data_IF_306674040906
#
_entry.id   IF_306674040906
#
_cell.length_a   1.000
_cell.length_b   1.000
_cell.length_c   1.000
_cell.angle_alpha   90.00
_cell.angle_beta   90.00
_cell.angle_gamma   90.00
#
_symmetry.space_group_name_H-M   'P 1'
#
loop_
_entity.id
_entity.type
_entity.pdbx_description
1 polymer ?
#
# COMPACT_ATOMS: atom_id res chain seq x y z
N UNK A 1 49.10 -50.13 -3.08
CA UNK A 1 48.48 -49.10 -2.15
C UNK A 1 47.95 -48.26 -2.29
N UNK A 2 46.89 -48.24 -2.12
CA UNK A 2 45.89 -47.34 -2.92
C UNK A 2 45.54 -46.13 -1.18
N UNK A 3 45.80 -44.86 -1.54
CA UNK A 3 45.15 -44.04 -0.70
C UNK A 3 43.90 -43.74 -0.16
N UNK A 4 43.16 -43.59 0.51
CA UNK A 4 41.68 -43.16 0.43
C UNK A 4 41.40 -41.97 0.89
N UNK A 5 40.87 -41.20 -0.35
CA UNK A 5 40.43 -40.25 -0.13
C UNK A 5 38.90 -39.82 0.84
N UNK A 6 38.84 -39.22 1.68
CA UNK A 6 37.56 -39.23 2.57
C UNK A 6 37.30 -37.84 2.28
N UNK A 7 35.80 -37.91 1.63
CA UNK A 7 35.09 -36.41 1.68
C UNK A 7 34.05 -36.70 2.21
N UNK A 8 34.36 -35.45 3.66
CA UNK A 8 33.30 -34.85 4.28
C UNK A 8 34.06 -33.28 4.54
N UNK A 9 33.35 -32.37 4.14
CA UNK A 9 33.32 -31.22 4.51
C UNK A 9 32.26 -29.88 3.59
N UNK A 10 31.36 -30.35 3.27
CA UNK A 10 30.78 -29.27 2.29
C UNK A 10 30.07 -28.87 3.12
N UNK A 11 29.40 -27.62 4.42
CA UNK A 11 28.74 -27.36 5.32
C UNK A 11 27.52 -26.57 4.56
N UNK A 12 26.19 -27.20 3.90
CA UNK A 12 25.34 -26.40 3.41
C UNK A 12 24.83 -25.42 4.60
N UNK A 13 25.43 -23.77 4.07
CA UNK A 13 24.28 -22.48 4.82
C UNK A 13 23.33 -22.82 3.83
N UNK A 14 22.31 -23.35 4.79
CA UNK A 14 20.96 -22.55 3.61
C UNK A 14 20.52 -21.75 4.41
N UNK A 15 20.21 -19.97 3.45
CA UNK A 15 19.65 -19.37 4.15
C UNK A 15 18.83 -19.35 4.86
N UNK A 16 18.35 -18.93 6.25
CA UNK A 16 17.61 -19.48 7.55
C UNK A 16 16.49 -18.11 7.11
N UNK A 17 15.49 -18.92 6.37
CA UNK A 17 14.12 -18.34 6.65
C UNK A 17 13.30 -18.13 7.80
N UNK A 18 13.50 -16.27 8.42
CA UNK A 18 13.15 -15.95 9.50
C UNK A 18 11.56 -16.61 9.44
N UNK A 19 10.91 -17.97 9.90
CA UNK A 19 9.48 -17.64 9.77
C UNK A 19 9.31 -16.87 11.05
N UNK A 20 8.31 -15.87 10.81
CA UNK A 20 7.94 -15.13 11.63
C UNK A 20 6.99 -15.43 12.06
N UNK A 21 6.43 -16.44 13.64
CA UNK A 21 5.72 -17.08 14.87
C UNK A 21 4.70 -16.49 14.25
N UNK A 22 3.76 -17.59 12.89
CA UNK A 22 2.21 -17.71 13.42
C UNK A 22 1.07 -16.79 14.03
N UNK A 23 1.63 -17.32 15.73
CA UNK A 23 1.15 -16.86 17.10
C UNK A 23 0.82 -15.62 17.33
N UNK A 24 1.06 -14.16 16.65
CA UNK A 24 0.38 -13.22 16.22
C UNK A 24 -1.05 -13.03 15.89
N UNK A 25 -1.64 -13.98 15.69
CA UNK A 25 -3.13 -14.13 15.30
C UNK A 25 -3.78 -13.88 16.01
N UNK A 26 -4.46 -12.42 15.64
CA UNK A 26 -5.09 -11.52 16.92
C UNK A 26 -6.40 -12.52 17.35
N UNK A 27 -6.30 -12.39 18.63
CA UNK A 27 -7.26 -13.27 19.20
C UNK A 27 -8.41 -11.58 19.80
N UNK A 28 -9.32 -12.28 19.17
CA UNK A 28 -10.43 -11.16 18.95
C UNK A 28 -10.99 -12.10 20.34
N UNK A 29 -11.10 -11.05 21.53
CA UNK A 29 -12.14 -11.03 22.60
C UNK A 29 -12.81 -10.15 22.32
N UNK A 30 -14.48 -9.82 22.26
CA UNK A 30 -15.13 -8.62 22.53
C UNK A 30 -14.77 -7.98 23.59
N UNK A 31 -14.67 -6.76 23.61
CA UNK A 31 -14.37 -5.92 24.76
C UNK A 31 -15.82 -4.94 24.18
N UNK A 32 -16.61 -5.12 25.93
CA UNK A 32 -17.75 -4.37 25.71
C UNK A 32 -17.48 -3.18 25.33
N UNK A 33 -18.65 -2.59 24.17
CA UNK A 33 -18.70 -0.84 24.14
C UNK A 33 -19.00 -0.37 24.72
N UNK A 34 -17.18 0.50 25.49
CA UNK A 34 -17.55 1.92 26.48
C UNK A 34 -16.81 2.84 25.59
N UNK A 35 -17.76 3.33 25.15
CA UNK A 35 -17.58 4.71 24.36
C UNK A 35 -16.74 5.55 25.27
N UNK A 36 -15.34 5.77 24.61
CA UNK A 36 -14.54 6.86 25.42
C UNK A 36 -14.45 8.13 24.90
N UNK A 37 -15.07 8.98 25.61
CA UNK A 37 -15.42 10.35 25.27
C UNK A 37 -13.47 10.94 25.04
N UNK A 38 -13.29 11.56 24.09
CA UNK A 38 -11.84 12.21 23.70
C UNK A 38 -10.98 12.45 25.20
N UNK A 39 -10.05 11.53 24.79
CA UNK A 39 -9.09 11.03 26.45
C UNK A 39 -8.15 10.17 25.13
N UNK A 40 -6.58 10.86 25.83
CA UNK A 40 -5.01 10.29 25.58
C UNK A 40 -5.72 8.41 25.88
N UNK A 41 -5.66 7.44 25.00
CA UNK A 41 -5.75 6.29 25.40
C UNK A 41 -4.55 5.43 25.27
N UNK A 42 -4.29 4.94 27.03
CA UNK A 42 -2.90 4.45 26.57
C UNK A 42 -3.47 3.17 26.99
N UNK A 43 -2.46 2.02 26.32
CA UNK A 43 -2.55 0.72 26.83
C UNK A 43 -0.73 0.08 26.14
N UNK A 44 -0.49 -0.17 27.49
CA UNK A 44 0.87 -1.27 27.33
C UNK A 44 2.27 -0.29 26.52
N UNK A 45 2.33 1.17 27.18
CA UNK A 45 3.14 2.25 26.24
C UNK A 45 2.53 2.24 25.15
N UNK A 46 1.47 2.26 24.73
CA UNK A 46 1.09 2.52 23.42
C UNK A 46 0.26 4.20 23.58
N UNK A 47 0.17 5.16 22.57
CA UNK A 47 -0.47 5.86 23.35
C UNK A 47 -1.23 6.21 21.72
N UNK A 48 -2.68 6.55 22.30
CA UNK A 48 -3.95 7.43 20.72
C UNK A 48 -4.66 8.38 21.28
N UNK A 49 -4.29 9.38 20.30
CA UNK A 49 -4.52 10.84 20.37
C UNK A 49 -5.57 10.92 19.49
N UNK A 50 -6.36 12.02 19.50
CA UNK A 50 -7.76 12.15 18.42
C UNK A 50 -7.48 13.41 18.47
N UNK A 51 -7.53 13.98 17.18
CA UNK A 51 -7.95 15.82 16.87
C UNK A 51 -8.78 16.23 15.88
N UNK A 52 -8.96 17.11 15.29
CA UNK A 52 -10.07 17.58 14.32
C UNK A 52 -8.77 17.68 13.38
N UNK A 53 -9.36 17.18 11.38
CA UNK A 53 -8.58 17.32 10.62
C UNK A 53 -8.91 18.16 9.57
N UNK A 54 -10.11 18.92 9.79
CA UNK A 54 -10.76 20.06 9.23
C UNK A 54 -12.17 19.29 8.78
N UNK A 55 -12.84 19.70 8.17
CA UNK A 55 -13.80 19.81 7.43
C UNK A 55 -14.36 19.19 6.15
N UNK A 56 -15.04 18.34 5.90
CA UNK A 56 -14.84 18.45 4.41
C UNK A 56 -16.22 18.96 3.51
N UNK A 57 -15.40 19.42 2.58
CA UNK A 57 -16.47 20.67 1.88
C UNK A 57 -17.66 20.04 1.24
N UNK A 58 -17.39 19.09 0.84
CA UNK A 58 -18.26 18.38 -0.09
C UNK A 58 -19.04 18.16 0.58
N UNK A 59 -19.47 17.48 1.69
CA UNK A 59 -20.47 16.60 2.76
C UNK A 59 -20.83 17.42 4.16
N UNK A 60 -20.07 18.38 4.33
CA UNK A 60 -20.19 19.13 5.73
C UNK A 60 -19.46 18.80 6.65
N UNK A 61 -19.15 17.34 6.81
CA UNK A 61 -19.00 16.57 8.01
C UNK A 61 -17.68 17.03 8.40
N UNK A 62 -17.12 16.41 9.58
CA UNK A 62 -16.15 16.72 10.41
C UNK A 62 -14.79 15.45 9.51
N UNK A 63 -13.93 15.70 9.21
CA UNK A 63 -12.59 14.43 9.55
C UNK A 63 -12.13 14.57 10.79
N UNK A 64 -11.23 13.49 11.85
CA UNK A 64 -10.74 13.66 12.53
C UNK A 64 -9.53 12.81 12.04
N UNK A 65 -8.37 13.19 12.92
CA UNK A 65 -6.92 12.39 12.49
C UNK A 65 -6.62 11.72 13.83
N UNK A 66 -6.02 10.86 14.07
CA UNK A 66 -5.80 9.74 14.79
C UNK A 66 -4.09 9.57 15.13
N UNK A 67 -3.23 9.94 15.55
CA UNK A 67 -2.33 9.29 16.29
C UNK A 67 -2.13 8.02 17.52
N UNK A 68 -1.57 7.11 16.42
CA UNK A 68 -0.85 5.86 17.30
C UNK A 68 0.62 6.20 17.87
N UNK A 69 1.21 5.93 18.61
CA UNK A 69 2.57 6.09 19.01
C UNK A 69 3.03 4.89 20.17
N UNK A 70 3.39 4.35 19.51
CA UNK A 70 4.30 2.75 20.13
C UNK A 70 5.26 3.51 21.29
N UNK A 71 5.87 2.12 22.03
CA UNK A 71 6.54 2.41 23.31
C UNK A 71 7.91 3.33 22.77
N UNK A 72 8.14 3.13 21.82
CA UNK A 72 9.68 3.54 21.12
C UNK A 72 9.60 4.75 20.41
N UNK A 73 8.55 5.61 20.55
CA UNK A 73 8.66 6.86 19.78
C UNK A 73 7.86 6.77 18.32
N UNK A 74 7.85 5.75 17.54
CA UNK A 74 7.11 5.43 16.13
C UNK A 74 5.79 5.51 16.66
N UNK A 75 5.48 6.72 15.38
CA UNK A 75 4.04 6.86 15.28
C UNK A 75 3.55 6.79 13.75
N UNK A 76 2.49 6.71 13.79
CA UNK A 76 1.16 6.74 12.62
C UNK A 76 0.08 7.59 12.33
N UNK A 77 0.14 8.62 11.68
CA UNK A 77 -1.37 9.48 11.83
C UNK A 77 -2.12 8.75 10.68
N UNK A 78 -3.74 8.80 11.04
CA UNK A 78 -4.63 8.57 10.46
C UNK A 78 -5.60 9.10 10.25
N UNK A 79 -6.17 9.83 9.34
CA UNK A 79 -7.56 10.27 8.95
C UNK A 79 -8.36 9.43 8.47
N UNK A 80 -10.47 9.95 9.04
CA UNK A 80 -10.95 9.33 9.13
C UNK A 80 -11.83 9.90 6.98
N UNK A 81 -10.82 10.82 6.77
CA UNK A 81 -10.97 10.68 5.59
C UNK A 81 -10.16 10.01 4.40
N UNK A 82 -10.87 8.66 3.79
CA UNK A 82 -9.97 7.90 3.21
C UNK A 82 -9.62 7.07 4.11
N UNK A 83 -9.73 6.88 5.32
CA UNK A 83 -9.02 6.07 6.15
C UNK A 83 -7.14 6.00 5.75
N UNK A 84 -7.16 7.05 5.34
CA UNK A 84 -5.42 7.59 5.13
C UNK A 84 -4.66 7.77 5.76
N UNK A 85 -3.47 7.34 5.67
CA UNK A 85 -2.02 7.37 6.38
C UNK A 85 -1.70 8.71 5.65
N UNK A 86 -1.53 9.61 6.84
CA UNK A 86 -1.12 11.06 6.77
C UNK A 86 0.06 11.47 7.04
N UNK A 87 1.07 10.95 8.17
CA UNK A 87 2.18 10.46 8.33
C UNK A 87 2.64 9.39 8.47
N UNK A 88 4.05 9.18 8.74
CA UNK A 88 4.56 7.66 9.83
C UNK A 88 5.89 8.08 10.35
N UNK A 89 6.04 8.17 11.35
CA UNK A 89 7.12 8.73 11.85
C UNK A 89 8.41 7.90 12.48
N UNK A 90 9.59 7.45 12.49
CA UNK A 90 10.20 6.71 12.77
C UNK A 90 11.67 7.41 12.84
N UNK A 91 12.22 6.22 13.99
CA UNK A 91 13.58 6.94 14.36
C UNK A 91 14.35 6.70 13.08
N UNK A 92 15.50 7.24 13.00
CA UNK A 92 16.85 7.56 12.15
C UNK A 92 17.83 6.71 13.01
N UNK A 93 18.98 6.70 12.21
CA UNK A 93 20.36 5.91 12.99
C UNK A 93 20.77 6.68 13.64
N UNK A 94 20.52 7.75 13.79
CA UNK A 94 21.08 8.98 14.65
C UNK A 94 20.56 9.01 15.79
N UNK A 95 18.98 8.69 15.80
CA UNK A 95 17.97 8.57 17.30
C UNK A 95 16.94 9.33 16.66
N UNK A 96 17.23 10.64 15.51
CA UNK A 96 15.92 11.42 15.40
C UNK A 96 14.55 10.49 14.86
N UNK A 97 13.64 11.32 14.99
CA UNK A 97 11.92 11.02 14.52
C UNK A 97 12.06 11.77 12.79
N UNK A 98 12.15 11.14 12.09
CA UNK A 98 11.62 11.34 10.98
C UNK A 98 10.25 11.07 10.12
N UNK A 99 9.72 11.81 9.80
CA UNK A 99 8.53 11.26 9.46
C UNK A 99 8.70 11.37 7.36
N UNK A 100 8.33 9.55 7.07
CA UNK A 100 8.89 9.06 6.16
C UNK A 100 7.73 9.06 5.22
N UNK A 101 6.74 9.79 5.03
CA UNK A 101 5.73 9.35 3.93
C UNK A 101 4.83 11.48 3.38
N UNK A 102 4.63 11.25 2.49
CA UNK A 102 3.93 12.20 1.77
C UNK A 102 2.54 12.04 2.59
N UNK A 103 2.13 13.40 2.93
CA UNK A 103 1.04 14.16 3.13
C UNK A 103 0.61 14.98 3.54
N UNK A 104 -0.68 15.90 4.23
CA UNK A 104 -1.14 16.81 3.58
C UNK A 104 -1.37 17.55 5.23
N UNK A 105 -1.47 18.62 5.62
CA UNK A 105 -1.46 19.00 7.16
C UNK A 105 -3.20 19.24 7.98
N UNK A 106 -3.92 19.04 6.95
CA UNK A 106 -5.35 19.01 7.09
C UNK A 106 -6.15 18.46 5.60
N UNK A 107 -7.62 17.85 5.71
CA UNK A 107 -8.71 17.50 5.19
C UNK A 107 -8.50 18.00 3.69
N UNK A 108 -8.15 19.15 3.61
CA UNK A 108 -8.58 20.07 2.14
C UNK A 108 -7.84 19.63 0.93
N UNK A 109 -6.32 19.29 1.22
CA UNK A 109 -5.69 19.13 0.30
C UNK A 109 -6.10 17.50 -0.37
N UNK A 110 -6.83 16.74 0.33
CA UNK A 110 -7.06 15.21 0.02
C UNK A 110 -8.47 14.92 -0.90
N UNK A 111 -9.49 16.48 -0.65
CA UNK A 111 -10.21 16.37 -1.01
C UNK A 111 -10.66 16.94 -2.58
N UNK A 112 -9.20 18.02 -2.56
CA UNK A 112 -9.79 18.65 -3.64
C UNK A 112 -8.57 18.24 -4.70
N UNK A 113 -7.57 17.50 -4.45
CA UNK A 113 -6.50 17.03 -5.13
C UNK A 113 -6.20 15.51 -5.14
N UNK A 114 -7.15 14.35 -5.83
CA UNK A 114 -6.59 13.23 -5.36
C UNK A 114 -6.01 12.53 -6.04
N UNK A 115 -4.51 13.76 -6.78
CA UNK A 115 -3.43 13.69 -7.27
C UNK A 115 -2.67 12.66 -5.92
N UNK A 116 -2.66 11.42 -6.80
CA UNK A 116 -1.89 10.77 -6.45
C UNK A 116 -2.27 9.74 -5.17
N UNK A 117 -3.64 9.89 -4.77
CA UNK A 117 -4.14 9.39 -3.56
C UNK A 117 -3.64 9.15 -2.43
N UNK A 118 -2.50 10.02 -1.98
CA UNK A 118 -1.29 10.29 -0.77
C UNK A 118 -1.76 9.76 0.29
N UNK A 119 -1.48 7.97 0.52
CA UNK A 119 -1.83 7.59 1.79
C UNK A 119 -2.99 6.93 1.92
N UNK A 120 -4.10 7.09 0.85
CA UNK A 120 -5.54 6.78 0.87
C UNK A 120 -5.74 5.10 1.06
N UNK A 121 -6.84 4.47 1.79
CA UNK A 121 -6.96 3.51 1.38
C UNK A 121 -8.25 3.04 -0.11
N UNK A 122 -7.73 2.75 -0.84
CA UNK A 122 -7.82 2.24 -2.28
C UNK A 122 -9.02 1.33 -1.88
N UNK A 123 -10.06 1.52 -2.76
CA UNK A 123 -11.06 0.27 -3.50
C UNK A 123 -12.00 1.15 -3.94
N UNK A 124 -13.61 0.10 -4.03
CA UNK A 124 -13.42 -1.35 -3.97
C UNK A 124 -12.43 -1.89 -4.99
N UNK A 125 -11.91 -1.63 -6.07
CA UNK A 125 -10.95 -1.87 -6.84
C UNK A 125 -9.88 -0.58 -7.19
N UNK A 126 -8.42 -1.53 -6.55
CA UNK A 126 -7.27 -0.66 -6.92
C UNK A 126 -6.89 -1.19 -8.30
N UNK A 127 -6.25 0.50 -8.66
CA UNK A 127 -5.80 -0.05 -10.24
C UNK A 127 -6.48 0.50 -11.25
N UNK A 128 -5.99 -0.49 -12.44
CA UNK A 128 -7.13 0.08 -13.50
C UNK A 128 -8.15 -1.11 -13.80
N UNK A 129 -8.95 -0.98 -14.37
CA UNK A 129 -10.17 -1.55 -15.23
C UNK A 129 -10.20 -1.21 -16.59
N UNK A 130 -10.14 -1.96 -17.91
CA UNK A 130 -9.91 -1.57 -19.19
C UNK A 130 -11.64 -1.26 -19.64
N UNK A 131 -11.96 -0.08 -20.05
CA UNK A 131 -12.98 0.56 -20.53
C UNK A 131 -13.96 0.65 -19.14
N UNK A 132 -13.58 0.73 -18.36
CA UNK A 132 -14.56 0.42 -16.64
C UNK A 132 -15.24 -0.59 -16.80
N UNK A 133 -15.09 -1.88 -17.30
CA UNK A 133 -16.25 -2.66 -17.80
C UNK A 133 -15.64 -4.09 -17.11
N UNK A 134 -16.46 -4.88 -16.25
CA UNK A 134 -16.42 -6.09 -16.01
C UNK A 134 -17.68 -6.97 -16.04
N UNK A 135 -17.24 -8.10 -16.04
CA UNK A 135 -18.16 -9.25 -15.73
C UNK A 135 -17.82 -10.27 -14.71
N UNK A 136 -19.63 -10.27 -14.22
CA UNK A 136 -19.23 -11.43 -12.86
C UNK A 136 -20.98 -12.30 -13.07
N UNK A 137 -20.79 -13.16 -12.73
CA UNK A 137 -22.06 -14.27 -13.08
C UNK A 137 -22.52 -14.37 -14.56
N UNK A 138 -21.86 -13.82 -15.66
CA UNK A 138 -22.61 -13.36 -16.92
C UNK A 138 -24.10 -11.84 -16.89
N UNK A 139 -23.38 -11.27 -15.68
CA UNK A 139 -23.60 -9.79 -15.43
C UNK A 139 -22.27 -9.32 -16.18
N UNK A 140 -22.69 -7.90 -16.69
CA UNK A 140 -21.87 -7.12 -17.16
C UNK A 140 -22.42 -5.57 -16.29
N UNK A 141 -21.09 -5.35 -15.98
CA UNK A 141 -20.78 -4.09 -14.90
C UNK A 141 -20.23 -2.88 -15.78
N UNK A 142 -20.65 -1.31 -15.97
CA UNK A 142 -19.71 -0.68 -16.72
C UNK A 142 -19.49 0.46 -15.07
N UNK A 143 -18.65 0.84 -15.23
CA UNK A 143 -17.73 2.04 -13.88
C UNK A 143 -17.76 2.78 -15.01
N UNK A 144 -17.31 4.18 -13.93
CA UNK A 144 -16.98 5.72 -14.89
C UNK A 144 -14.99 5.11 -14.85
N UNK A 145 -14.93 5.77 -16.09
CA UNK A 145 -13.93 5.70 -16.84
C UNK A 145 -13.47 7.29 -16.21
N UNK A 146 -12.58 7.36 -15.57
CA UNK A 146 -12.06 8.24 -14.62
C UNK A 146 -10.18 8.52 -15.46
N UNK A 147 -9.69 7.81 -15.74
CA UNK A 147 -8.20 8.07 -16.21
C UNK A 147 -8.32 7.59 -17.87
N UNK A 148 -6.89 8.21 -18.22
CA UNK A 148 -6.49 7.90 -19.81
C UNK A 148 -7.81 8.39 -20.84
N UNK A 149 -7.96 9.71 -20.62
CA UNK A 149 -8.78 10.40 -21.50
C UNK A 149 -10.16 9.55 -21.22
N UNK A 150 -10.69 8.87 -19.90
CA UNK A 150 -12.08 8.54 -20.06
C UNK A 150 -12.32 7.07 -21.00
N UNK A 151 -11.12 6.71 -20.62
CA UNK A 151 -10.77 5.03 -21.49
C UNK A 151 -10.32 4.51 -20.45
N UNK A 152 -10.31 4.44 -19.46
CA UNK A 152 -9.94 3.27 -17.94
C UNK A 152 -10.83 4.10 -17.30
N UNK A 153 -11.01 3.04 -15.81
CA UNK A 153 -11.26 3.11 -14.48
C UNK A 153 -9.93 3.32 -13.66
N UNK A 154 -10.29 4.03 -12.58
CA UNK A 154 -8.72 3.48 -11.44
C UNK A 154 -9.00 3.90 -10.42
N UNK A 155 -8.46 3.07 -9.33
CA UNK A 155 -8.74 3.30 -7.91
C UNK A 155 -10.08 3.35 -7.47
N UNK A 156 -11.16 3.10 -7.74
CA UNK A 156 -12.27 2.92 -7.29
C UNK A 156 -13.58 4.11 -7.91
N UNK A 157 -12.56 4.87 -8.91
CA UNK A 157 -13.55 6.34 -9.59
C UNK A 157 -12.95 7.46 -8.96
N UNK A 158 -14.22 8.39 -9.14
CA UNK A 158 -14.23 9.52 -8.54
C UNK A 158 -15.18 9.55 -7.37
N UNK A 159 -15.62 8.23 -6.75
CA UNK A 159 -16.25 7.90 -5.30
C UNK A 159 -15.37 7.18 -4.76
N UNK A 160 -14.14 6.69 -4.71
CA UNK A 160 -13.32 5.48 -4.54
C UNK A 160 -13.38 5.74 -2.95
N UNK A 161 -12.90 4.25 -2.45
CA UNK A 161 -12.85 4.37 -0.74
C UNK A 161 -11.79 5.40 -0.21
N UNK A 162 -10.32 6.27 -0.76
CA UNK A 162 -9.87 7.36 -0.07
C UNK A 162 -10.65 8.67 -0.33
N UNK A 163 -11.87 8.86 -0.96
CA UNK A 163 -12.43 9.76 -0.94
C UNK A 163 -13.93 9.95 0.12
N UNK A 164 -13.93 8.79 1.16
CA UNK A 164 -14.84 8.75 1.94
C UNK A 164 -14.51 9.31 3.15
N UNK A 165 -15.44 9.17 4.16
CA UNK A 165 -15.26 9.70 5.24
C UNK A 165 -15.73 8.52 6.21
N UNK A 166 -14.84 7.75 6.52
CA UNK A 166 -14.91 6.34 6.98
C UNK A 166 -15.39 6.75 8.86
N UNK A 167 -15.77 5.73 9.37
CA UNK A 167 -16.07 5.73 11.01
C UNK A 167 -14.98 5.31 11.47
N UNK A 168 -14.62 5.85 12.92
CA UNK A 168 -13.17 4.89 13.38
C UNK A 168 -13.96 4.79 14.75
N UNK A 169 -13.27 3.87 15.13
CA UNK A 169 -13.61 2.80 16.51
C UNK A 169 -12.00 2.86 17.01
N UNK A 170 -11.50 3.35 18.29
CA UNK A 170 -10.54 2.82 18.99
C UNK A 170 -10.69 1.46 19.05
N UNK A 171 -8.95 0.61 18.95
CA UNK A 171 -9.37 -0.79 19.72
C UNK A 171 -8.31 -0.39 20.58
N UNK A 172 -7.99 -1.76 21.40
CA UNK A 172 -7.24 -1.88 22.22
C UNK A 172 -5.59 -1.58 22.02
N UNK A 173 -5.31 -2.00 20.92
CA UNK A 173 -4.20 -1.62 20.27
C UNK A 173 -4.05 -1.53 18.73
N UNK A 174 -5.06 -0.42 18.55
CA UNK A 174 -5.28 0.10 16.66
C UNK A 174 -6.49 0.83 16.79
N UNK A 175 -6.98 0.91 15.53
CA UNK A 175 -8.12 2.02 14.73
C UNK A 175 -8.51 1.02 13.93
N UNK A 176 -9.96 0.89 14.17
CA UNK A 176 -10.72 0.34 13.34
C UNK A 176 -11.23 1.71 12.48
N UNK A 177 -11.19 1.46 10.92
CA UNK A 177 -12.15 2.46 10.71
C UNK A 177 -12.96 1.49 9.44
N UNK A 178 -14.27 2.18 9.38
CA UNK A 178 -15.20 1.07 8.60
C UNK A 178 -16.25 1.82 8.20
N UNK A 179 -16.19 1.69 6.44
CA UNK A 179 -17.60 2.17 5.16
C UNK A 179 -18.04 1.32 4.85
N UNK A 180 -19.72 1.45 4.79
CA UNK A 180 -20.41 0.54 4.20
C UNK A 180 -20.76 1.45 2.62
N UNK A 181 -20.83 0.53 1.66
CA UNK A 181 -20.63 1.20 0.16
C UNK A 181 -22.01 0.55 0.05
N UNK A 182 -23.02 1.64 -0.73
CA UNK A 182 -24.21 1.05 -1.04
C UNK A 182 -24.43 0.01 -2.42
N UNK A 183 -25.05 -0.80 -2.46
CA UNK A 183 -25.37 -1.36 -4.32
C UNK A 183 -25.31 -0.59 -5.53
N UNK A 184 -24.61 -0.77 -6.05
CA UNK A 184 -24.65 -0.10 -7.51
C UNK A 184 -23.67 1.35 -7.09
N UNK A 185 -23.04 1.77 -5.88
CA UNK A 185 -22.34 3.19 -5.48
C UNK A 185 -21.46 2.39 -6.71
N UNK A 186 -20.72 3.83 -7.44
CA UNK A 186 -19.77 3.36 -8.30
C UNK A 186 -19.90 2.56 -9.48
N UNK A 187 -21.02 2.14 -9.32
CA UNK A 187 -20.93 0.87 -10.69
C UNK A 187 -20.79 -0.24 -10.09
N UNK A 188 -20.38 -0.52 -8.80
CA UNK A 188 -19.97 -1.80 -8.33
C UNK A 188 -21.02 -2.26 -7.73
N UNK A 189 -21.28 -3.79 -8.11
CA UNK A 189 -22.45 -4.62 -7.34
C UNK A 189 -22.37 -4.43 -5.90
N UNK A 190 -23.44 -5.12 -5.08
CA UNK A 190 -23.45 -5.56 -3.50
C UNK A 190 -23.39 -4.32 -2.62
N UNK A 191 -24.07 -4.67 -1.46
CA UNK A 191 -23.86 -3.89 -0.20
C UNK A 191 -22.33 -4.31 0.36
N UNK A 192 -21.45 -3.15 0.78
CA UNK A 192 -20.11 -4.00 0.90
C UNK A 192 -20.14 -3.15 2.19
N UNK A 193 -19.59 -4.27 2.93
CA UNK A 193 -19.54 -3.62 4.76
C UNK A 193 -17.11 -3.59 4.53
N UNK A 194 -16.92 -2.50 4.24
CA UNK A 194 -15.63 -2.72 4.43
C UNK A 194 -14.74 -2.77 5.40
N UNK A 195 -13.42 -2.90 6.26
CA UNK A 195 -13.18 -2.42 7.25
C UNK A 195 -11.51 -2.00 7.19
N UNK A 196 -10.86 -1.42 7.24
CA UNK A 196 -9.40 -1.17 7.76
C UNK A 196 -9.12 -1.14 8.86
N UNK A 197 -7.47 -1.82 9.43
CA UNK A 197 -7.87 -2.07 10.67
C UNK A 197 -5.93 -1.55 10.44
N UNK A 198 -5.57 -0.72 11.68
CA UNK A 198 -4.00 -0.58 11.82
C UNK A 198 -4.24 -0.34 13.39
N UNK A 199 -2.61 -1.06 13.15
CA UNK A 199 -1.83 -1.70 14.28
C UNK A 199 -0.82 -1.26 14.30
N UNK A 200 0.07 -0.26 15.21
CA UNK A 200 1.38 -0.11 15.47
C UNK A 200 1.79 -1.20 16.48
N UNK A 201 2.86 -1.84 16.30
CA UNK A 201 3.39 -2.82 17.44
C UNK A 201 4.58 -1.84 17.84
N UNK A 202 5.33 -2.37 19.09
CA UNK A 202 6.53 -1.99 19.74
C UNK A 202 7.68 -2.28 18.45
N UNK A 203 7.79 -3.14 17.76
CA UNK A 203 9.15 -3.24 16.94
C UNK A 203 8.83 -2.38 15.72
N UNK A 204 7.99 -1.84 15.71
CA UNK A 204 7.87 -0.66 14.59
C UNK A 204 6.79 -1.25 13.20
N UNK A 205 6.30 -2.48 13.71
CA UNK A 205 6.01 -2.78 12.56
C UNK A 205 4.13 -2.20 12.20
N UNK A 206 3.89 -1.26 11.18
CA UNK A 206 2.31 -1.23 10.78
C UNK A 206 1.69 -1.89 10.40
N UNK A 207 1.08 -2.81 10.90
CA UNK A 207 -0.28 -3.81 10.17
C UNK A 207 -1.54 -3.33 9.26
N UNK A 208 -1.96 -2.99 8.63
CA UNK A 208 -2.78 -2.76 7.76
C UNK A 208 -3.62 -4.60 7.53
N UNK A 209 -4.73 -4.19 8.15
CA UNK A 209 -5.87 -5.54 7.70
C UNK A 209 -6.59 -4.51 6.95
N UNK A 210 -7.55 -5.18 5.99
CA UNK A 210 -8.44 -5.23 4.86
C UNK A 210 -9.32 -6.34 5.23
N UNK A 211 -11.17 -6.08 5.52
CA UNK A 211 -11.98 -7.05 5.97
C UNK A 211 -12.93 -6.42 5.10
N UNK A 212 -13.69 -7.26 4.23
CA UNK A 212 -15.16 -6.57 4.00
C UNK A 212 -15.67 -8.29 3.57
N UNK A 213 -17.25 -7.66 3.46
CA UNK A 213 -18.66 -8.60 3.55
C UNK A 213 -19.65 -8.06 2.29
N UNK A 214 -19.89 -8.72 1.70
CA UNK A 214 -20.73 -8.62 0.63
C UNK A 214 -21.99 -9.17 0.73
N UNK A 215 -23.18 -8.44 0.32
CA UNK A 215 -24.40 -9.07 0.11
C UNK A 215 -24.66 -9.77 -1.39
N UNK A 216 -23.61 -9.39 -2.59
CA UNK A 216 -23.94 -10.08 -4.03
C UNK A 216 -22.34 -10.23 -4.00
N UNK A 217 -22.30 -11.31 -5.27
CA UNK A 217 -21.02 -11.01 -5.80
C UNK A 217 -20.66 -10.27 -6.42
N UNK A 218 -19.47 -9.46 -5.54
CA UNK A 218 -18.61 -8.35 -6.01
C UNK A 218 -17.15 -8.67 -6.12
N UNK A 219 -16.43 -7.01 -7.14
CA UNK A 219 -15.26 -6.86 -7.32
C UNK A 219 -14.43 -6.09 -6.06
N UNK A 220 -13.32 -6.89 -5.48
CA UNK A 220 -13.00 -5.72 -4.39
C UNK A 220 -11.38 -6.57 -4.37
N UNK A 221 -10.74 -5.42 -4.54
CA UNK A 221 -9.34 -5.23 -4.28
C UNK A 221 -8.94 -3.71 -3.59
N UNK A 222 -8.81 -3.91 -2.12
CA UNK A 222 -8.14 -2.98 -1.39
C UNK A 222 -6.54 -2.82 -1.33
N UNK A 223 -5.89 -1.65 -1.13
CA UNK A 223 -4.53 -1.09 -0.74
C UNK A 223 -4.57 -0.32 -0.07
N UNK A 224 -3.41 0.17 0.10
CA UNK A 224 -2.79 1.77 0.43
C UNK A 224 -1.75 2.14 -0.18
N UNK A 225 -2.02 3.43 -1.03
CA UNK A 225 -1.30 4.23 -1.46
C UNK A 225 -0.43 5.05 -1.29
N UNK A 226 0.54 4.93 -0.39
CA UNK A 226 1.21 5.27 0.73
C UNK A 226 2.70 5.97 -0.26
N UNK A 227 3.11 7.07 -0.06
CA UNK A 227 4.14 7.50 -0.71
C UNK A 227 5.24 7.54 0.25
N UNK A 228 6.36 6.66 -0.02
CA UNK A 228 7.52 6.82 1.01
C UNK A 228 8.55 7.61 0.34
N UNK A 229 9.54 8.27 1.29
CA UNK A 229 11.03 8.88 1.36
C UNK A 229 11.67 9.09 2.78
N UNK A 230 12.28 8.10 2.68
CA UNK A 230 13.21 7.21 3.60
C UNK A 230 14.26 8.14 3.89
N UNK A 231 14.34 9.57 2.98
CA UNK A 231 15.54 10.50 3.41
C UNK A 231 14.51 11.49 4.51
N UNK A 232 13.05 11.63 4.43
CA UNK A 232 12.53 12.45 5.11
C UNK A 232 11.40 12.79 4.12
N UNK A 233 9.93 12.83 4.50
CA UNK A 233 8.92 13.36 3.90
C UNK A 233 9.27 15.28 3.10
N UNK A 234 9.83 15.49 4.04
CA UNK A 234 10.20 17.33 3.90
C UNK A 234 11.51 16.94 2.25
N UNK A 235 12.16 16.15 1.87
CA UNK A 235 12.79 15.84 1.29
C UNK A 235 11.57 15.95 -0.50
N UNK A 236 11.25 17.05 -0.43
CA UNK A 236 10.27 17.10 -1.32
C UNK A 236 10.55 17.46 -3.13
N UNK A 237 12.15 17.33 -3.28
CA UNK A 237 12.62 17.55 -4.51
C UNK A 237 12.94 16.87 -5.35
N UNK A 238 12.73 16.61 -6.76
CA UNK A 238 12.64 16.45 -8.17
C UNK A 238 13.82 15.11 -8.19
N UNK A 239 13.35 13.81 -8.25
CA UNK A 239 14.32 12.65 -8.08
C UNK A 239 15.09 12.55 -6.50
N UNK A 240 14.45 12.65 -5.66
CA UNK A 240 14.61 12.85 -4.42
C UNK A 240 15.14 11.12 -3.82
N UNK A 241 13.62 10.37 -4.10
CA UNK A 241 14.56 8.85 -3.94
C UNK A 241 15.16 8.51 -4.86
N UNK A 242 15.60 8.27 -5.54
CA UNK A 242 17.01 7.78 -6.67
C UNK A 242 17.93 7.49 -5.85
N UNK A 243 18.30 8.12 -5.03
CA UNK A 243 18.84 7.27 -4.58
C UNK A 243 19.10 5.42 -3.28
N UNK A 244 17.47 5.76 -3.16
CA UNK A 244 17.47 4.27 -2.38
C UNK A 244 17.47 3.01 -2.74
N UNK A 245 18.10 2.57 -2.17
CA UNK A 245 18.00 1.29 -2.58
C UNK A 245 17.16 0.08 -2.40
N UNK A 246 16.63 -0.50 -3.11
CA UNK A 246 15.37 -1.48 -3.65
C UNK A 246 15.90 -2.76 -3.72
N UNK A 247 15.08 -3.91 -3.10
CA UNK A 247 15.65 -5.31 -3.37
C UNK A 247 13.70 -5.80 -3.28
N UNK A 248 13.49 -6.66 -4.07
CA UNK A 248 12.41 -7.57 -4.45
C UNK A 248 12.78 -8.66 -4.59
N UNK A 249 13.10 -9.01 -3.23
CA UNK A 249 13.79 -10.88 -3.22
C UNK A 249 12.79 -11.98 -3.72
N UNK A 250 11.47 -11.95 -3.71
CA UNK A 250 10.21 -12.99 -3.89
C UNK A 250 9.43 -12.71 -5.29
N UNK A 251 9.83 -12.52 -5.91
CA UNK A 251 9.60 -11.71 -7.37
C UNK A 251 10.52 -12.12 -8.70
N UNK A 252 10.22 -12.89 -9.49
CA UNK A 252 10.49 -13.52 -10.99
C UNK A 252 10.09 -12.62 -11.64
N UNK A 253 8.48 -12.31 -11.71
CA UNK A 253 8.03 -12.09 -13.11
C UNK A 253 7.05 -10.17 -12.80
N UNK A 254 7.56 -9.54 -13.75
CA UNK A 254 6.30 -8.33 -13.79
C UNK A 254 5.25 -8.95 -14.59
N UNK A 255 3.95 -8.23 -14.73
CA UNK A 255 2.70 -8.56 -15.35
C UNK A 255 3.41 -7.35 -16.74
N UNK A 256 3.17 -7.79 -17.95
CA UNK A 256 3.65 -6.62 -19.22
C UNK A 256 2.20 -5.76 -19.51
N UNK A 257 2.74 -4.76 -20.15
CA UNK A 257 1.49 -3.83 -20.18
C UNK A 257 1.58 -3.51 -21.28
N UNK A 258 0.72 -2.62 -22.26
CA UNK A 258 0.16 -1.99 -23.20
C UNK A 258 0.72 -0.36 -22.65
N UNK A 259 0.83 0.38 -23.32
CA UNK A 259 1.31 2.12 -23.44
C UNK A 259 0.46 2.55 -22.50
N UNK A 260 -0.85 2.34 -22.14
CA UNK A 260 -1.55 2.88 -21.40
C UNK A 260 -1.53 2.21 -19.91
N UNK A 261 -0.75 1.52 -19.81
CA UNK A 261 -0.32 0.94 -18.65
C UNK A 261 -1.39 -0.28 -18.06
N UNK A 262 -1.89 -0.99 -18.90
CA UNK A 262 -3.01 -1.96 -18.88
C UNK A 262 -2.00 -3.48 -19.14
N UNK A 263 -2.59 -3.83 -18.53
CA UNK A 263 -2.15 -5.90 -18.56
C UNK A 263 -2.63 -6.31 -19.60
N UNK A 264 -1.57 -6.55 -20.45
CA UNK A 264 -2.02 -7.77 -21.87
C UNK A 264 -2.60 -9.04 -21.47
N UNK A 265 -2.20 -9.47 -20.31
CA UNK A 265 -2.08 -11.14 -19.86
C UNK A 265 -0.82 -11.99 -19.83
N UNK A 266 0.75 -11.11 -20.70
CA UNK A 266 1.64 -11.69 -20.49
C UNK A 266 2.45 -11.65 -19.50
N UNK A 267 3.33 -12.53 -18.74
CA UNK A 267 4.09 -11.74 -17.81
C UNK A 267 5.34 -12.30 -19.01
N UNK A 268 6.46 -10.83 -18.00
CA UNK A 268 7.75 -10.54 -18.71
C UNK A 268 8.62 -10.93 -17.29
N UNK A 269 9.55 -12.03 -17.36
CA UNK A 269 10.39 -12.69 -16.67
C UNK A 269 11.54 -11.55 -16.61
N UNK A 270 11.72 -11.01 -15.24
CA UNK A 270 12.65 -9.84 -14.94
C UNK A 270 14.00 -9.67 -15.20
N UNK A 271 14.87 -10.97 -15.15
CA UNK A 271 16.01 -11.72 -15.25
C UNK A 271 16.91 -10.63 -16.35
N UNK A 272 17.88 -10.19 -15.66
CA UNK A 272 18.81 -9.50 -16.78
C UNK A 272 17.90 -7.86 -17.90
N UNK A 273 17.03 -7.57 -16.64
CA UNK A 273 16.19 -6.63 -17.14
C UNK A 273 16.08 -5.23 -16.01
N UNK A 274 15.92 -3.85 -16.24
CA UNK A 274 15.83 -3.08 -15.51
C UNK A 274 14.95 -3.38 -14.12
N UNK A 275 13.85 -4.23 -14.12
CA UNK A 275 12.93 -4.71 -13.02
C UNK A 275 14.31 -5.86 -12.16
N UNK A 276 14.95 -6.33 -12.51
CA UNK A 276 15.72 -7.64 -11.61
C UNK A 276 16.15 -6.66 -10.37
N UNK A 277 14.91 -6.38 -8.95
CA UNK A 277 15.52 -5.93 -7.91
C UNK A 277 15.38 -7.21 -7.48
N UNK A 278 16.10 -8.33 -7.29
CA UNK A 278 16.11 -9.75 -6.25
C UNK A 278 16.80 -9.57 -5.61
N UNK A 279 18.49 -8.45 -5.96
CA UNK A 279 19.77 -8.12 -5.45
C UNK A 279 19.52 -6.61 -5.63
N UNK A 280 19.84 -6.18 -4.27
CA UNK A 280 19.84 -5.06 -3.71
C UNK A 280 20.19 -4.06 -4.71
N UNK A 281 19.43 -2.84 -5.45
CA UNK A 281 20.20 -1.78 -6.41
C UNK A 281 19.15 -0.28 -5.74
N UNK A 282 20.55 0.61 -6.38
CA UNK A 282 19.97 1.93 -6.53
C UNK A 282 18.91 2.39 -7.68
N UNK A 283 18.02 2.86 -6.94
CA UNK A 283 17.02 3.85 -8.36
C UNK A 283 17.58 4.30 -9.37
N UNK A 284 18.53 5.17 -9.07
CA UNK A 284 19.08 5.85 -10.24
C UNK A 284 19.71 5.21 -11.57
N UNK A 285 19.97 4.02 -10.77
CA UNK A 285 21.12 2.51 -12.06
C UNK A 285 20.42 2.78 -12.77
N UNK A 286 19.20 2.12 -12.87
CA UNK A 286 17.93 1.53 -13.72
C UNK A 286 16.92 2.56 -13.77
N UNK A 287 16.64 3.60 -13.44
CA UNK A 287 15.20 3.97 -13.94
C UNK A 287 15.37 4.91 -14.98
N UNK A 288 16.65 5.42 -15.46
CA UNK A 288 17.07 5.49 -16.60
C UNK A 288 17.21 4.69 -18.05
N UNK A 289 16.82 3.41 -18.25
CA UNK A 289 16.90 2.34 -18.79
C UNK A 289 16.20 2.63 -20.18
N UNK A 290 16.85 2.28 -21.50
CA UNK A 290 16.02 2.36 -22.75
C UNK A 290 14.88 0.98 -22.71
N UNK A 291 14.19 0.55 -21.83
CA UNK A 291 13.60 -0.55 -21.63
C UNK A 291 12.46 0.05 -21.68
N UNK A 292 10.86 -0.58 -22.75
CA UNK A 292 10.01 -0.25 -23.30
C UNK A 292 8.93 0.39 -22.42
N UNK A 293 8.91 -0.88 -21.63
CA UNK A 293 8.14 -0.91 -20.28
C UNK A 293 8.44 0.50 -19.53
N UNK A 294 9.64 0.69 -18.97
CA UNK A 294 10.06 1.94 -18.44
C UNK A 294 9.61 3.35 -19.17
N UNK A 295 9.98 3.27 -20.54
CA UNK A 295 9.53 4.67 -21.49
C UNK A 295 8.12 4.66 -20.91
N UNK A 296 7.59 3.52 -21.12
CA UNK A 296 5.56 3.65 -21.28
C UNK A 296 5.44 4.35 -20.18
N UNK A 297 5.59 4.17 -19.06
CA UNK A 297 5.29 4.93 -17.44
C UNK A 297 6.51 5.89 -17.30
N UNK A 298 7.04 6.18 -17.89
CA UNK A 298 8.37 7.49 -17.83
C UNK A 298 8.86 7.27 -16.09
N UNK A 299 9.28 5.70 -15.68
CA UNK A 299 9.99 5.05 -14.64
C UNK A 299 9.18 3.98 -14.44
N UNK A 300 9.24 3.51 -13.16
CA UNK A 300 8.62 2.13 -12.32
C UNK A 300 7.10 2.60 -12.61
N UNK A 301 6.15 1.73 -12.29
CA UNK A 301 4.89 1.95 -12.40
C UNK A 301 4.75 0.05 -13.02
N UNK A 302 4.96 -0.15 -12.16
CA UNK A 302 5.06 -1.86 -12.75
C UNK A 302 4.21 -3.02 -11.31
N UNK A 303 3.51 -3.49 -11.71
CA UNK A 303 3.11 -4.59 -10.70
C UNK A 303 4.31 -5.89 -10.75
N UNK A 304 4.79 -6.29 -9.65
CA UNK A 304 5.36 -8.00 -9.37
C UNK A 304 4.36 -8.63 -9.20
N UNK A 305 5.01 -9.83 -9.69
CA UNK A 305 4.31 -10.79 -9.38
C UNK A 305 4.78 -11.70 -8.14
N UNK A 306 4.01 -11.95 -6.84
CA UNK A 306 4.41 -12.77 -6.01
C UNK A 306 5.13 -13.60 -6.08
N UNK A 307 6.04 -14.51 -6.27
CA UNK A 307 6.70 -15.78 -6.32
C UNK A 307 6.15 -17.12 -4.63
N UNK A 308 5.20 -17.82 -5.29
CA UNK A 308 4.78 -18.76 -4.10
C UNK A 308 3.79 -18.54 -3.71
N UNK A 309 3.25 -17.55 -3.43
CA UNK A 309 1.49 -17.11 -3.39
C UNK A 309 0.62 -18.06 -3.11
N UNK A 310 0.15 -18.12 -1.87
CA UNK A 310 -0.87 -19.20 -1.41
C UNK A 310 -2.21 -18.02 -0.51
N UNK A 311 -1.94 -16.83 -0.71
CA UNK A 311 -3.47 -16.58 -0.38
C UNK A 311 -3.34 -16.26 1.26
N UNK A 312 -2.45 -16.61 2.03
CA UNK A 312 -2.51 -16.96 3.54
C UNK A 312 -0.97 -15.88 4.09
N UNK A 313 0.20 -17.31 3.48
CA UNK A 313 1.47 -16.55 4.10
C UNK A 313 1.94 -14.84 3.59
N UNK A 314 2.08 -14.24 4.77
CA UNK A 314 2.51 -12.93 4.58
C UNK A 314 4.30 -13.00 3.76
N UNK A 315 4.86 -12.87 3.16
CA UNK A 315 5.74 -12.92 2.24
C UNK A 315 6.19 -11.57 1.86
N UNK A 316 7.54 -11.32 2.12
CA UNK A 316 8.64 -10.14 1.78
C UNK A 316 8.07 -10.15 0.07
N UNK A 317 7.31 -8.84 -0.03
CA UNK A 317 7.60 -8.01 -1.18
C UNK A 317 8.43 -7.13 -1.57
N UNK A 318 9.19 -6.28 -0.88
CA UNK A 318 10.17 -5.35 -1.03
C UNK A 318 11.02 -5.11 0.00
N UNK A 319 11.76 -4.76 0.19
CA UNK A 319 12.99 -3.65 0.95
C UNK A 319 12.96 -2.79 0.20
N UNK A 320 13.16 -1.55 0.71
CA UNK A 320 13.59 -0.18 0.41
C UNK A 320 14.37 0.15 1.94
N UNK A 321 15.51 0.89 1.45
CA UNK A 321 16.80 1.36 2.63
C UNK A 321 17.08 2.53 2.33
N UNK A 322 17.74 3.77 2.79
CA UNK A 322 18.15 4.62 2.56
C UNK A 322 19.48 4.45 3.08
N UNK A 323 20.60 5.39 2.56
CA UNK A 323 21.88 5.15 3.41
C UNK A 323 22.10 6.76 4.14
N UNK A 324 21.16 7.47 3.79
CA UNK A 324 21.52 9.10 4.60
C UNK A 324 20.91 8.80 5.81
N UNK A 325 19.71 8.42 5.75
CA UNK A 325 18.83 8.13 7.20
C UNK A 325 19.28 6.29 8.31
N UNK A 326 19.64 5.64 7.29
CA UNK A 326 19.63 4.20 7.70
C UNK A 326 18.16 3.51 8.01
N UNK A 327 17.37 4.30 7.93
CA UNK A 327 16.00 3.99 7.90
C UNK A 327 15.88 2.77 6.87
N UNK A 328 15.25 1.94 7.18
CA UNK A 328 14.82 0.29 6.45
C UNK A 328 13.32 0.45 6.18
N UNK A 329 12.56 -0.36 5.19
CA UNK A 329 11.31 -0.45 4.85
C UNK A 329 10.94 -1.99 4.32
N UNK A 330 10.86 -2.60 5.11
CA UNK A 330 9.92 -3.98 4.82
C UNK A 330 8.68 -4.17 4.46
N UNK A 331 8.48 -4.69 3.38
CA UNK A 331 6.76 -4.54 2.96
C UNK A 331 6.19 -6.40 2.80
N UNK A 332 5.84 -6.87 3.59
CA UNK A 332 5.22 -8.03 3.61
C UNK A 332 3.61 -8.23 3.36
N UNK A 333 2.67 -8.79 2.72
CA UNK A 333 1.53 -9.23 2.15
C UNK A 333 1.01 -10.43 1.63
N UNK A 334 -0.23 -10.91 2.30
CA UNK A 334 -1.05 -11.93 1.50
C UNK A 334 -1.56 -12.04 0.18
N UNK A 335 -1.19 -10.83 -0.42
CA UNK A 335 -2.06 -10.23 -2.03
C UNK A 335 -0.64 -11.01 -2.72
N UNK A 336 -1.33 -11.19 -4.08
CA UNK A 336 -0.52 -11.92 -4.97
C UNK A 336 0.61 -11.24 -6.05
N UNK A 337 0.43 -10.01 -5.44
CA UNK A 337 1.59 -9.03 -6.34
C UNK A 337 1.31 -7.61 -5.51
N UNK A 338 2.10 -6.72 -6.19
CA UNK A 338 2.02 -5.31 -5.59
C UNK A 338 2.41 -4.62 -7.04
N UNK A 339 2.08 -3.19 -6.68
CA UNK A 339 2.45 -2.42 -7.95
C UNK A 339 4.01 -1.53 -7.04
N UNK A 340 4.95 -1.99 -8.10
CA UNK A 340 5.66 -1.08 -7.54
C UNK A 340 6.04 0.41 -8.19
N UNK A 341 5.53 1.88 -7.92
CA UNK A 341 5.61 2.73 -8.22
C UNK A 341 7.00 4.25 -7.97
N UNK A 342 7.07 5.34 -8.51
CA UNK A 342 8.55 6.27 -8.43
C UNK A 342 7.76 7.29 -8.74
N UNK A 343 6.44 7.67 -8.55
CA UNK A 343 5.77 9.00 -8.37
C UNK A 343 5.78 9.58 -9.19
N UNK A 344 6.11 9.14 -10.89
CA UNK A 344 6.22 9.22 -11.70
C UNK A 344 5.82 10.70 -12.81
N UNK A 345 4.80 11.10 -12.09
CA UNK A 345 3.45 12.10 -12.52
C UNK A 345 3.40 13.60 -11.18
N UNK A 346 3.75 13.07 -10.08
CA UNK A 346 4.17 14.18 -9.17
C UNK A 346 4.46 15.79 -9.67
N UNK A 347 4.42 16.57 -9.48
CA UNK A 347 5.39 17.79 -9.62
C UNK A 347 4.49 18.91 -10.85
N UNK A 348 2.94 18.90 -10.77
CA UNK A 348 2.43 19.31 -11.26
C UNK A 348 1.93 20.76 -10.12
N UNK A 349 2.15 22.07 -11.18
CA UNK A 349 1.85 22.99 -10.55
C UNK A 349 0.10 23.12 -9.58
N UNK A 350 -0.24 22.67 -10.07
CA UNK A 350 -1.78 22.46 -9.66
C UNK A 350 -1.92 21.17 -8.12
N UNK A 351 -0.80 21.11 -7.79
CA UNK A 351 -0.89 19.98 -6.27
C UNK A 351 -1.13 21.10 -5.70
N UNK A 352 -1.33 20.60 -4.15
CA UNK A 352 -1.38 21.17 -2.78
C UNK A 352 -0.07 20.92 -2.17
N UNK A 353 0.11 21.87 -1.34
CA UNK A 353 1.40 21.85 -0.64
C UNK A 353 1.58 21.27 -0.33
N UNK A 354 2.80 20.52 0.83
CA UNK A 354 2.87 19.50 1.64
C UNK A 354 2.98 20.05 2.63
N UNK A 355 3.56 18.91 3.77
CA UNK A 355 3.04 19.24 5.06
C UNK A 355 4.25 20.21 5.49
N UNK A 356 5.83 20.21 4.63
CA UNK A 356 6.54 21.58 4.96
C UNK A 356 6.02 22.89 4.22
N UNK A 357 5.07 22.80 3.24
CA UNK A 357 5.01 23.89 2.77
C UNK A 357 5.24 23.99 1.11
N UNK A 358 6.18 23.04 0.87
CA UNK A 358 6.96 23.05 -0.43
C UNK A 358 5.18 21.84 -1.32
N UNK A 359 6.50 21.79 -3.02
CA UNK A 359 5.32 20.73 -3.37
C UNK A 359 6.12 19.56 -3.30
N UNK A 360 5.62 18.37 -3.55
CA UNK A 360 6.01 17.02 -3.78
C UNK A 360 6.47 17.33 -5.41
N UNK A 361 7.49 17.13 -6.09
CA UNK A 361 7.79 17.34 -7.13
C UNK A 361 8.21 15.42 -7.40
N UNK A 362 8.41 15.41 -8.53
CA UNK A 362 8.34 14.24 -9.74
C UNK A 362 9.33 13.32 -8.47
N UNK A 363 9.38 12.30 -8.72
CA UNK A 363 10.19 11.24 -7.77
C UNK A 363 10.40 11.56 -6.32
N UNK A 364 10.03 12.42 -5.92
CA UNK A 364 10.20 12.63 -4.53
C UNK A 364 9.60 11.83 -3.42
N UNK A 365 8.93 10.76 -4.25
CA UNK A 365 8.34 9.35 -3.50
C UNK A 365 8.16 8.14 -4.05
N UNK A 366 8.38 7.22 -3.38
CA UNK A 366 7.64 5.70 -3.93
C UNK A 366 6.74 5.10 -3.50
N UNK A 367 6.03 4.36 -4.33
CA UNK A 367 5.01 3.16 -3.58
C UNK A 367 4.98 1.84 -3.60
N UNK A 368 4.62 1.27 -2.95
CA UNK A 368 5.06 0.13 -2.91
C UNK A 368 3.42 -0.76 -2.84
N UNK A 369 2.15 -1.00 -3.17
CA UNK A 369 1.13 -1.25 -2.92
C UNK A 369 0.72 -2.96 -3.10
N UNK A 370 0.67 -3.50 -2.21
CA UNK A 370 0.05 -4.78 -2.39
C UNK A 370 -1.69 -5.07 -2.94
N UNK A 371 -1.79 -5.73 -3.62
CA UNK A 371 -3.04 -6.17 -4.86
C UNK A 371 -3.47 -7.00 -5.24
N UNK A 372 -4.29 -7.35 -6.05
CA UNK A 372 -4.62 -8.23 -6.90
C UNK A 372 -3.90 -7.59 -8.24
N UNK A 373 -3.79 -8.20 -9.18
CA UNK A 373 -3.01 -7.74 -10.35
C UNK A 373 -4.05 -6.79 -11.28
N UNK A 374 -3.62 -5.62 -11.60
CA UNK A 374 -4.30 -4.90 -12.35
C UNK A 374 -5.01 -5.38 -13.41
N UNK A 375 -6.38 -5.26 -13.87
CA UNK A 375 -7.45 -5.54 -14.83
C UNK A 375 -7.85 -7.18 -14.86
N UNK A 376 -7.30 -7.86 -13.70
CA UNK A 376 -7.57 -8.73 -13.31
C UNK A 376 -8.78 -10.12 -13.98
N UNK A 377 -9.52 -9.05 -13.35
CA UNK A 377 -11.29 -9.67 -13.75
C UNK A 377 -11.51 -9.64 -15.09
N UNK A 378 -10.66 -9.15 -16.17
CA UNK A 378 -10.78 -9.22 -17.81
C UNK A 378 -9.82 -9.54 -17.95
N UNK A 379 -8.98 -10.42 -17.57
CA UNK A 379 -7.00 -11.05 -18.03
C UNK A 379 -7.41 -12.60 -17.25
N UNK A 380 -8.09 -13.28 -18.47
CA UNK A 380 -7.96 -15.04 -18.78
C UNK A 380 -6.62 -15.52 -17.65
N UNK A 381 -5.87 -15.54 -18.39
CA UNK A 381 -4.21 -15.63 -17.27
C UNK A 381 -3.62 -15.64 -16.21
N UNK A 382 -4.59 -14.59 -15.70
CA UNK A 382 -4.50 -13.98 -14.12
C UNK A 382 -5.90 -15.24 -13.38
N UNK A 383 -4.76 -15.64 -12.85
CA UNK A 383 -6.11 -16.87 -11.67
C UNK A 383 -6.78 -16.02 -10.43
N UNK A 384 -6.46 -15.42 -10.03
CA UNK A 384 -7.14 -14.40 -8.86
C UNK A 384 -8.08 -13.02 -9.47
N UNK A 385 -8.67 -13.21 -9.65
CA UNK A 385 -9.78 -12.12 -10.28
C UNK A 385 -10.48 -11.21 -9.68
N UNK A 386 -10.28 -11.05 -8.04
CA UNK A 386 -10.18 -9.78 -6.96
C UNK A 386 -12.30 -10.20 -6.91
N UNK A 387 -12.56 -11.10 -7.08
CA UNK A 387 -14.07 -11.21 -6.85
C UNK A 387 -14.50 -11.71 -5.59
N UNK A 388 -15.48 -10.93 -4.57
CA UNK A 388 -16.15 -11.51 -3.25
C UNK A 388 -17.00 -12.29 -3.52
N UNK A 389 -17.29 -13.09 -3.28
CA UNK A 389 -18.50 -14.02 -3.58
C UNK A 389 -19.96 -13.33 -1.94
N UNK A 390 -20.82 -13.46 -2.38
CA UNK A 390 -21.74 -13.16 -1.65
C UNK A 390 -21.68 -13.94 -0.14
N UNK A 391 -21.76 -13.32 0.89
CA UNK A 391 -21.43 -13.95 2.24
C UNK A 391 -20.30 -14.42 2.63
N UNK A 392 -18.88 -14.41 2.21
CA UNK A 392 -17.76 -14.60 2.01
C UNK A 392 -16.66 -13.44 2.92
N UNK A 393 -15.96 -13.59 3.76
CA UNK A 393 -14.97 -12.54 3.96
C UNK A 393 -14.07 -12.29 2.92
N UNK A 394 -13.66 -11.25 2.59
CA UNK A 394 -11.99 -10.66 1.91
C UNK A 394 -11.56 -10.54 3.46
N UNK A 395 -10.33 -10.67 3.00
CA UNK A 395 -9.34 -10.77 4.63
C UNK A 395 -7.75 -10.91 3.82
N UNK A 396 -7.48 -9.62 3.86
CA UNK A 396 -5.63 -9.32 3.76
C UNK A 396 -5.32 -8.46 4.09
N UNK A 397 -3.87 -8.36 4.31
CA UNK A 397 -2.83 -8.12 4.84
C UNK A 397 -1.64 -6.82 4.28
N UNK A 398 -1.48 -6.11 4.93
CA UNK A 398 -0.12 -5.34 4.13
C UNK A 398 0.40 -5.46 5.49
N UNK A 399 1.42 -5.71 5.92
CA UNK A 399 2.97 -5.07 7.01
C UNK A 399 3.60 -3.83 6.37
N UNK A 400 3.71 -2.85 6.87
CA UNK A 400 5.04 -1.79 7.27
C UNK A 400 6.15 -2.15 8.41
N UNK A 401 7.22 -2.73 7.84
CA UNK A 401 8.09 -2.99 9.05
C UNK A 401 8.77 -2.17 8.97
N UNK A 402 9.22 -1.37 10.00
CA UNK A 402 10.68 -0.24 10.05
C UNK A 402 11.82 -0.36 10.92
N UNK A 403 12.83 -0.68 10.38
CA UNK A 403 14.25 -0.80 10.97
C UNK A 403 15.23 0.14 11.05
N UNK A 404 16.72 -0.02 11.36
CA UNK A 404 17.94 0.62 11.24
C UNK A 404 18.66 -0.08 10.60
N UNK A 405 19.25 0.46 9.57
CA UNK A 405 20.58 -0.36 9.10
C UNK A 405 21.73 -0.28 9.86
N UNK A 406 22.49 -1.48 10.50
CA UNK A 406 23.77 -0.99 11.50
C UNK A 406 24.61 -0.62 10.53
#
# INVERSE_FOLDING_TARGET
MPIDFNPHFYNNIQPQQQIINPQYMFQNQPIKDTFIKSADVKFDGMKIEKKSFGKIEKTGEKAYLYTITNKNGASVNLSTFGATITGIKVPDKDGNIIDVTHGYNDVTPYEKSPVGHAGGTIGPCANKIDGGKFKINDQEYQLECNKDNGSTHSHGGSEGFDVQNWKAKILRDGIEFSYIKKDMENGYPGNVKAKVIYKLDNDNNLHIQYKATSDKDTLINMTNHTYFNLDGAENTEENSVLDHIVEIPNSSTITKTNKISIPTGEFLNIKDTPFDFREEKKLKNVINSDHEQLKNTKGFDQNYCIDNYDGKTLIEAANVRSEKTGITLKVLTNLPGFQFYTANNLGKSSQPESKSGSRYEKRSGLCIEPQFYPNAINTESFKEKGILKAGEEYNREIVYSFGIEE
#
